data_IF_008941082173
#
_entry.id   IF_008941082173
#
_cell.length_a   1.000
_cell.length_b   1.000
_cell.length_c   1.000
_cell.angle_alpha   90.00
_cell.angle_beta   90.00
_cell.angle_gamma   90.00
#
_symmetry.space_group_name_H-M   'P 1'
#
loop_
_entity.id
_entity.type
_entity.pdbx_description
1 polymer ?
#
# COMPACT_ATOMS: atom_id res chain seq x y z
N UNK A 1 -37.34 47.90 -4.15
CA UNK A 1 -37.61 46.10 -4.39
C UNK A 1 -35.80 45.31 -4.21
N UNK A 2 -36.12 44.75 -3.66
CA UNK A 2 -34.79 43.55 -3.57
C UNK A 2 -35.22 42.53 -4.58
N UNK A 3 -34.69 42.26 -5.84
CA UNK A 3 -34.26 40.60 -6.05
C UNK A 3 -32.51 40.44 -5.72
N UNK A 4 -32.83 39.36 -5.12
CA UNK A 4 -31.52 38.32 -5.44
C UNK A 4 -30.69 37.69 -6.45
N UNK A 5 -29.36 37.37 -6.42
CA UNK A 5 -28.62 37.45 -7.76
C UNK A 5 -27.28 37.14 -6.58
N UNK A 6 -27.14 36.44 -5.53
CA UNK A 6 -26.09 36.11 -4.85
C UNK A 6 -26.18 34.92 -4.08
N UNK A 7 -27.44 33.75 -4.85
CA UNK A 7 -27.29 32.22 -4.15
C UNK A 7 -27.16 31.49 -5.17
N UNK A 8 -25.94 31.18 -6.08
CA UNK A 8 -25.57 30.23 -6.75
C UNK A 8 -24.46 29.66 -6.65
N UNK A 9 -23.52 30.29 -5.83
CA UNK A 9 -22.12 29.87 -6.31
C UNK A 9 -21.66 29.26 -4.85
N UNK A 10 -22.41 29.27 -3.97
CA UNK A 10 -22.37 28.14 -2.62
C UNK A 10 -22.51 27.29 -2.97
N UNK A 11 -23.73 26.09 -3.33
CA UNK A 11 -24.15 24.87 -3.89
C UNK A 11 -22.71 24.12 -4.93
N UNK A 12 -21.98 24.47 -5.59
CA UNK A 12 -21.25 23.72 -6.05
C UNK A 12 -20.09 22.74 -5.43
N UNK A 13 -19.73 23.49 -4.12
CA UNK A 13 -18.07 23.11 -3.31
C UNK A 13 -18.86 21.99 -2.03
N UNK A 14 -20.07 22.03 -2.25
CA UNK A 14 -20.59 21.20 -0.71
C UNK A 14 -20.74 19.62 -1.48
N UNK A 15 -20.55 19.46 -2.76
CA UNK A 15 -20.83 18.29 -3.56
C UNK A 15 -19.55 17.31 -3.55
N UNK A 16 -18.47 18.03 -3.04
CA UNK A 16 -17.39 17.49 -3.83
C UNK A 16 -16.41 16.74 -1.96
N UNK A 17 -16.93 16.86 -1.43
CA UNK A 17 -16.21 16.77 0.12
C UNK A 17 -16.65 15.21 0.55
N UNK A 18 -17.25 14.69 -0.11
CA UNK A 18 -17.70 13.16 0.39
C UNK A 18 -17.21 11.99 -1.14
N UNK A 19 -16.45 11.85 -1.06
CA UNK A 19 -15.72 10.46 -1.67
C UNK A 19 -15.62 9.57 -0.31
N UNK A 20 -16.12 9.07 -0.81
CA UNK A 20 -15.88 7.33 0.70
C UNK A 20 -14.50 7.23 0.32
N UNK A 21 -13.66 6.87 1.32
CA UNK A 21 -12.40 6.55 1.63
C UNK A 21 -12.77 4.78 1.53
N UNK A 22 -12.92 4.41 0.60
CA UNK A 22 -12.78 2.51 1.09
C UNK A 22 -11.49 2.14 1.63
N UNK A 23 -11.54 2.21 3.54
CA UNK A 23 -10.39 1.53 4.01
C UNK A 23 -10.41 0.07 3.65
N UNK A 24 -9.51 -0.29 3.00
CA UNK A 24 -8.87 -1.81 3.06
C UNK A 24 -9.08 -2.20 4.36
N UNK A 25 -10.07 -3.08 4.69
CA UNK A 25 -10.28 -4.02 5.93
C UNK A 25 -8.48 -5.11 6.03
N UNK A 26 -7.52 -4.10 6.65
CA UNK A 26 -6.74 -5.19 7.09
C UNK A 26 -6.76 -5.67 8.23
N UNK A 27 -6.89 -7.40 8.10
CA UNK A 27 -7.21 -8.16 9.57
C UNK A 27 -5.19 -8.63 9.95
N UNK A 28 -5.60 -7.90 11.23
CA UNK A 28 -4.48 -7.66 12.12
C UNK A 28 -3.99 -9.59 12.30
N UNK A 29 -2.89 -9.59 11.69
CA UNK A 29 -2.03 -11.22 12.39
C UNK A 29 -1.40 -10.76 13.46
N UNK A 30 -2.23 -10.80 15.00
CA UNK A 30 -1.60 -10.63 16.07
C UNK A 30 -0.70 -11.41 16.85
N UNK A 31 -0.42 -12.86 16.16
CA UNK A 31 0.33 -14.16 16.82
C UNK A 31 1.17 -14.52 16.23
N UNK A 32 1.42 -14.50 14.66
CA UNK A 32 1.97 -15.16 13.74
C UNK A 32 3.82 -15.27 14.61
N UNK A 33 3.96 -16.45 14.94
CA UNK A 33 5.57 -16.59 15.11
C UNK A 33 6.00 -16.65 13.75
N UNK A 34 7.13 -16.30 13.68
CA UNK A 34 8.46 -16.41 12.48
C UNK A 34 9.41 -17.05 13.43
N UNK A 35 10.42 -18.08 13.77
CA UNK A 35 11.26 -18.03 14.12
C UNK A 35 12.27 -17.54 13.43
N UNK A 36 12.95 -17.14 14.35
CA UNK A 36 14.49 -16.21 13.96
C UNK A 36 14.83 -17.19 13.36
N UNK A 37 16.13 -16.53 12.13
CA UNK A 37 16.75 -17.57 11.30
C UNK A 37 15.93 -18.13 10.28
N UNK A 38 14.78 -18.65 10.33
CA UNK A 38 13.78 -19.28 9.49
C UNK A 38 13.44 -18.45 8.11
N UNK A 39 13.50 -19.15 6.77
CA UNK A 39 13.32 -18.36 5.71
C UNK A 39 12.03 -18.54 5.23
N UNK A 40 11.60 -17.48 4.76
CA UNK A 40 10.49 -17.36 4.22
C UNK A 40 10.56 -15.94 2.92
N UNK A 41 10.02 -15.92 2.19
CA UNK A 41 9.48 -14.45 1.47
C UNK A 41 8.55 -13.28 1.17
N UNK A 42 8.89 -12.69 1.46
CA UNK A 42 7.91 -11.84 1.68
C UNK A 42 7.34 -10.89 0.52
N UNK A 43 6.33 -10.97 0.80
CA UNK A 43 5.79 -10.29 -0.72
C UNK A 43 4.54 -9.65 -0.18
N UNK A 44 4.75 -7.96 -1.19
CA UNK A 44 3.36 -7.20 -1.15
C UNK A 44 2.59 -6.88 -2.49
N UNK A 45 1.41 -7.20 -2.67
CA UNK A 45 0.55 -7.24 -3.71
C UNK A 45 0.17 -5.45 -3.74
N UNK A 46 0.42 -4.92 -4.66
CA UNK A 46 -0.16 -3.62 -5.21
C UNK A 46 -1.19 -3.56 -6.44
N UNK A 47 -2.55 -3.28 -6.05
CA UNK A 47 -3.57 -3.33 -7.38
C UNK A 47 -2.72 -2.10 -8.32
N UNK A 48 -3.10 -3.04 -9.15
CA UNK A 48 -2.77 -2.21 -10.83
C UNK A 48 -1.12 -2.18 -11.26
N UNK A 49 -0.76 -1.89 -12.45
CA UNK A 49 0.76 -2.10 -13.09
C UNK A 49 1.68 -0.49 -12.17
N UNK A 50 2.41 -0.62 -11.13
CA UNK A 50 2.69 0.25 -10.65
C UNK A 50 4.15 0.24 -10.59
N UNK A 51 4.50 1.70 -11.26
CA UNK A 51 6.11 1.68 -11.48
C UNK A 51 6.77 1.41 -10.35
N UNK A 52 7.99 1.01 -10.65
CA UNK A 52 8.78 0.62 -8.81
C UNK A 52 9.59 1.83 -8.43
N UNK A 53 9.58 3.12 -9.06
CA UNK A 53 9.87 4.36 -8.30
C UNK A 53 9.01 4.71 -7.44
N UNK A 54 7.38 4.52 -7.90
CA UNK A 54 6.37 4.92 -6.98
C UNK A 54 6.28 3.97 -5.56
N UNK A 55 6.75 3.18 -5.69
CA UNK A 55 6.91 1.60 -4.88
C UNK A 55 7.75 1.80 -3.15
N UNK A 56 6.93 2.07 -2.04
CA UNK A 56 7.87 2.38 -0.68
C UNK A 56 7.06 1.09 0.38
N UNK A 57 7.85 0.53 0.27
CA UNK A 57 7.27 -0.66 1.19
C UNK A 57 7.93 -0.78 2.83
N UNK A 58 7.50 -0.60 3.57
CA UNK A 58 7.98 0.14 4.83
C UNK A 58 7.70 -1.42 6.00
N UNK A 59 8.73 -1.86 6.55
CA UNK A 59 8.56 -2.28 7.96
C UNK A 59 8.65 -1.41 9.60
N UNK A 60 7.89 -1.56 10.40
CA UNK A 60 7.98 -0.52 11.40
C UNK A 60 8.90 0.88 10.83
N UNK A 61 8.26 1.30 9.80
CA UNK A 61 9.07 3.12 9.53
C UNK A 61 10.30 2.72 8.92
N UNK A 62 10.42 1.70 8.36
CA UNK A 62 12.13 1.33 8.10
C UNK A 62 11.83 0.49 6.60
N UNK A 63 12.69 1.27 5.56
CA UNK A 63 12.38 0.32 4.08
C UNK A 63 12.96 -1.23 4.24
N UNK A 64 11.94 -2.26 3.43
CA UNK A 64 11.93 -3.45 3.78
C UNK A 64 13.08 -3.73 3.26
N UNK A 65 13.91 -3.57 2.15
CA UNK A 65 14.70 -3.90 1.06
C UNK A 65 16.09 -3.79 2.33
N UNK A 66 16.76 -2.73 2.93
CA UNK A 66 17.59 -2.44 3.83
C UNK A 66 17.00 -3.39 4.55
N UNK A 67 15.79 -3.52 5.24
CA UNK A 67 15.58 -4.24 6.80
C UNK A 67 15.93 -5.51 6.55
N UNK A 68 15.82 -6.17 5.22
CA UNK A 68 16.42 -7.43 5.19
C UNK A 68 17.49 -7.92 4.22
N UNK A 69 18.17 -6.37 4.18
CA UNK A 69 19.67 -6.50 3.06
C UNK A 69 19.34 -7.29 2.08
N UNK A 70 18.09 -7.42 1.10
CA UNK A 70 17.82 -7.76 -0.16
C UNK A 70 16.93 -6.91 -1.30
N UNK A 71 17.85 -6.73 -1.91
CA UNK A 71 16.89 -5.85 -2.99
C UNK A 71 15.57 -6.66 -3.56
N UNK A 72 14.55 -6.17 -3.73
CA UNK A 72 13.03 -6.71 -4.28
C UNK A 72 13.43 -6.93 -5.54
N UNK A 73 12.78 -7.63 -5.89
CA UNK A 73 11.92 -8.32 -7.64
C UNK A 73 10.66 -7.41 -7.04
N UNK A 74 10.47 -6.75 -8.65
CA UNK A 74 9.15 -5.47 -8.53
C UNK A 74 8.67 -6.85 -10.43
N UNK A 75 7.57 -7.12 -10.13
CA UNK A 75 6.57 -7.95 -11.37
C UNK A 75 5.00 -6.68 -11.45
N UNK A 76 5.34 -6.16 -12.57
CA UNK A 76 4.28 -4.90 -12.65
C UNK A 76 2.98 -5.94 -13.28
N UNK A 77 2.68 -7.30 -13.43
CA UNK A 77 1.96 -7.82 -13.86
C UNK A 77 1.68 -9.68 -13.52
N UNK A 78 2.20 -9.62 -12.11
CA UNK A 78 2.66 -10.96 -11.70
C UNK A 78 1.52 -11.73 -12.52
N UNK A 79 1.80 -12.91 -12.93
CA UNK A 79 1.13 -13.75 -13.74
C UNK A 79 -0.21 -13.73 -14.87
N UNK A 80 0.35 -12.13 -15.03
CA UNK A 80 -1.18 -11.47 -16.28
C UNK A 80 -2.49 -11.15 -15.59
N UNK A 81 -2.52 -11.17 -13.94
CA UNK A 81 -3.50 -10.89 -13.36
C UNK A 81 -3.69 -9.19 -13.04
N UNK A 82 -3.01 -8.39 -13.45
CA UNK A 82 -2.93 -6.77 -13.60
C UNK A 82 -2.59 -6.44 -12.29
N UNK A 83 -2.05 -7.02 -11.18
CA UNK A 83 -1.26 -6.41 -9.81
C UNK A 83 0.28 -6.48 -9.84
N UNK A 84 0.89 -5.61 -9.50
CA UNK A 84 2.41 -5.38 -8.54
C UNK A 84 2.79 -6.33 -7.78
N UNK A 85 3.43 -7.23 -8.19
CA UNK A 85 3.72 -7.29 -6.73
C UNK A 85 5.61 -7.24 -6.74
N UNK A 86 5.56 -6.78 -5.49
CA UNK A 86 6.88 -6.74 -4.59
C UNK A 86 7.25 -8.14 -3.82
N UNK A 87 8.55 -8.22 -4.21
CA UNK A 87 8.97 -9.63 -4.08
C UNK A 87 10.22 -9.79 -2.81
N UNK A 88 10.57 -10.00 -2.11
CA UNK A 88 11.95 -10.54 -1.18
C UNK A 88 11.64 -11.36 -0.78
N UNK A 89 12.52 -12.58 -1.88
CA UNK A 89 12.70 -13.79 -1.44
C UNK A 89 13.66 -14.49 -0.35
N UNK A 90 13.80 -15.78 -0.25
CA UNK A 90 14.76 -15.96 1.06
C UNK A 90 15.47 -15.55 2.16
N UNK A 91 14.19 -14.44 2.67
CA UNK A 91 14.54 -13.26 4.03
C UNK A 91 14.44 -14.18 5.30
N UNK A 92 15.41 -13.64 6.08
CA UNK A 92 15.03 -13.85 7.98
C UNK A 92 14.92 -12.92 8.44
N UNK A 93 14.12 -12.82 9.88
CA UNK A 93 14.45 -12.07 10.89
C UNK A 93 15.56 -12.70 11.73
N UNK A 94 16.82 -11.43 11.50
CA UNK A 94 17.56 -11.78 12.31
C UNK A 94 17.54 -11.59 13.91
N UNK A 95 16.55 -10.87 14.32
CA UNK A 95 16.01 -10.91 15.89
C UNK A 95 14.83 -11.13 15.99
N UNK A 96 14.58 -11.09 17.53
CA UNK A 96 12.70 -11.18 17.78
C UNK A 96 12.17 -9.76 17.55
#
# INVERSE_FOLDING_TARGET
MIRSRRLLLGLGLALWAGTPTMAQSIYPVNRAEILVGAKFDFKVELEGNVAPDDIKVTINGRDAAANFGTKPQIDANEEGLGHTAYWLRNVHLSAP
#
